data_IF_848876240625
#
_entry.id   IF_848876240625
#
_cell.length_a   1.000
_cell.length_b   1.000
_cell.length_c   1.000
_cell.angle_alpha   90.00
_cell.angle_beta   90.00
_cell.angle_gamma   90.00
#
_symmetry.space_group_name_H-M   'P 1'
#
loop_
_entity.id
_entity.type
_entity.pdbx_description
1 polymer ?
#
# COMPACT_ATOMS: atom_id res chain seq x y z
N UNK A 1 -11.32 21.90 -11.50
CA UNK A 1 -11.08 20.71 -10.91
C UNK A 1 -11.32 20.00 -10.34
N UNK A 2 -11.53 18.18 -11.00
CA UNK A 2 -12.37 17.39 -10.95
C UNK A 2 -11.52 16.16 -10.07
N UNK A 3 -12.24 15.94 -8.74
CA UNK A 3 -11.64 15.10 -7.86
C UNK A 3 -12.25 13.48 -8.35
N UNK A 4 -10.85 12.64 -8.15
CA UNK A 4 -10.76 11.37 -8.41
C UNK A 4 -10.98 10.52 -7.08
N UNK A 5 -12.78 10.07 -6.91
CA UNK A 5 -12.63 9.42 -5.98
C UNK A 5 -12.85 7.85 -6.43
N UNK A 6 -12.12 7.36 -5.96
CA UNK A 6 -11.44 5.23 -5.67
C UNK A 6 -12.46 5.12 -4.54
N UNK A 7 -13.34 4.49 -5.07
CA UNK A 7 -14.62 3.80 -4.10
C UNK A 7 -14.49 2.16 -4.53
N UNK A 8 -13.73 1.39 -3.74
CA UNK A 8 -13.89 0.36 -3.71
C UNK A 8 -15.50 -0.27 -2.86
N UNK A 9 -16.04 -1.61 -3.59
CA UNK A 9 -17.67 -2.02 -3.20
C UNK A 9 -17.74 -2.32 -1.73
N UNK A 10 -18.74 -1.66 -1.30
CA UNK A 10 -18.99 -1.93 -0.10
C UNK A 10 -20.65 -2.01 -0.38
N UNK A 11 -21.21 -3.29 0.04
CA UNK A 11 -22.66 -3.71 -0.08
C UNK A 11 -23.42 -2.96 1.04
N UNK A 12 -24.32 -2.30 0.29
CA UNK A 12 -25.42 -1.68 1.04
C UNK A 12 -26.50 -1.55 0.31
N UNK A 13 -27.93 -1.95 0.59
CA UNK A 13 -28.92 -1.12 -0.29
C UNK A 13 -29.53 -0.32 0.41
N UNK A 14 -29.79 0.78 -0.76
CA UNK A 14 -30.80 1.87 -0.72
C UNK A 14 -30.21 2.93 -1.71
N UNK A 15 -31.07 3.71 -2.14
CA UNK A 15 -30.71 4.64 -3.47
C UNK A 15 -30.35 5.84 -3.53
N UNK A 16 -29.29 6.71 -3.83
CA UNK A 16 -29.11 7.64 -4.21
C UNK A 16 -28.01 8.50 -4.70
N UNK A 17 -27.46 7.15 -5.89
CA UNK A 17 -26.02 7.61 -6.55
C UNK A 17 -26.36 7.99 -7.97
N UNK A 18 -26.51 9.47 -8.23
CA UNK A 18 -26.54 10.34 -9.31
C UNK A 18 -25.46 10.64 -9.53
N UNK A 19 -24.11 9.96 -10.45
CA UNK A 19 -22.95 10.70 -10.48
C UNK A 19 -21.76 10.49 -9.19
N UNK A 20 -22.12 8.65 -9.67
CA UNK A 20 -20.62 7.79 -9.59
C UNK A 20 -20.80 6.87 -11.17
N UNK A 21 -19.70 7.39 -11.80
CA UNK A 21 -19.25 6.23 -12.87
C UNK A 21 -18.76 5.08 -12.79
N UNK A 22 -19.15 4.26 -12.79
CA UNK A 22 -18.80 3.05 -12.19
C UNK A 22 -18.38 2.34 -13.61
N UNK A 23 -17.12 1.82 -13.64
CA UNK A 23 -16.44 1.28 -14.96
C UNK A 23 -17.26 -0.12 -15.09
N UNK A 24 -18.24 -0.62 -15.73
CA UNK A 24 -18.58 -1.63 -15.90
C UNK A 24 -18.94 -1.63 -17.69
N UNK A 25 -17.78 -1.87 -18.33
CA UNK A 25 -17.90 -1.65 -19.56
C UNK A 25 -16.99 -3.22 -20.49
N UNK A 26 -17.43 -3.31 -21.41
CA UNK A 26 -16.67 -4.74 -21.81
C UNK A 26 -15.24 -4.90 -22.17
N UNK A 27 -14.25 -3.86 -22.06
CA UNK A 27 -13.04 -3.96 -21.72
C UNK A 27 -12.50 -3.43 -20.13
N UNK A 28 -12.74 -4.12 -19.46
CA UNK A 28 -12.05 -4.17 -18.20
C UNK A 28 -10.12 -4.18 -18.44
N UNK A 29 -9.88 -4.02 -17.49
CA UNK A 29 -8.28 -4.88 -17.28
C UNK A 29 -8.29 -6.21 -17.13
N UNK A 30 -9.16 -6.73 -17.37
CA UNK A 30 -9.73 -8.37 -17.49
C UNK A 30 -10.42 -8.64 -18.76
N UNK A 31 -10.28 -8.16 -19.79
CA UNK A 31 -10.90 -8.90 -21.09
C UNK A 31 -10.74 -10.43 -21.57
N UNK A 32 -9.65 -11.21 -20.30
CA UNK A 32 -9.65 -12.63 -20.26
C UNK A 32 -9.11 -12.43 -18.70
N UNK A 33 -9.56 -12.75 -17.51
CA UNK A 33 -9.09 -13.17 -16.35
C UNK A 33 -9.28 -14.85 -16.93
N UNK A 34 -8.37 -15.04 -16.16
CA UNK A 34 -8.38 -16.62 -16.09
C UNK A 34 -9.40 -16.21 -14.58
N UNK A 35 -10.25 -16.83 -13.99
CA UNK A 35 -11.20 -16.34 -12.92
C UNK A 35 -10.76 -16.48 -11.87
N UNK A 36 -9.19 -16.99 -11.59
CA UNK A 36 -8.34 -17.21 -10.73
C UNK A 36 -7.49 -16.30 -10.59
N UNK A 37 -7.44 -15.05 -11.51
CA UNK A 37 -6.11 -14.15 -11.33
C UNK A 37 -6.49 -13.22 -10.67
N UNK A 38 -7.45 -12.99 -9.80
CA UNK A 38 -7.81 -12.10 -8.67
C UNK A 38 -7.64 -10.70 -8.73
N UNK A 39 -7.05 -10.11 -9.92
CA UNK A 39 -6.84 -9.12 -10.53
C UNK A 39 -8.02 -7.65 -9.36
N UNK A 40 -7.51 -6.75 -8.88
CA UNK A 40 -7.83 -5.68 -8.07
C UNK A 40 -7.81 -6.31 -6.49
N UNK A 41 -7.03 -7.07 -6.10
CA UNK A 41 -6.62 -7.10 -5.02
C UNK A 41 -6.16 -6.08 -4.29
N UNK A 42 -5.17 -4.62 -4.96
CA UNK A 42 -4.57 -3.47 -4.54
C UNK A 42 -4.72 -2.91 -5.83
N UNK A 43 -4.89 -1.43 -5.40
CA UNK A 43 -5.11 -1.04 -6.57
C UNK A 43 -4.00 0.98 -6.22
N UNK A 44 -3.67 1.02 -6.85
CA UNK A 44 -2.96 2.71 -7.05
C UNK A 44 -2.89 3.51 -8.38
N UNK A 45 -3.55 5.12 -8.16
CA UNK A 45 -3.31 5.75 -8.95
C UNK A 45 -2.75 6.62 -9.33
N UNK A 46 -2.19 7.56 -10.07
CA UNK A 46 -1.54 9.01 -10.25
C UNK A 46 -1.59 9.61 -11.28
N UNK A 47 -1.72 10.59 -11.79
CA UNK A 47 -1.66 11.59 -12.76
C UNK A 47 -0.54 10.68 -13.62
N UNK A 48 -0.34 10.38 -14.76
CA UNK A 48 0.66 10.52 -16.11
C UNK A 48 1.14 11.64 -16.72
N UNK A 49 1.66 11.16 -17.63
CA UNK A 49 2.64 12.04 -18.50
C UNK A 49 0.70 12.57 -19.70
N UNK A 50 1.74 14.13 -19.81
CA UNK A 50 0.70 14.59 -20.95
C UNK A 50 -0.60 14.29 -20.03
N UNK A 51 -1.25 14.48 -18.70
CA UNK A 51 -2.24 14.82 -18.33
C UNK A 51 -3.21 13.20 -18.69
N UNK A 52 -2.61 12.03 -19.31
CA UNK A 52 -3.17 10.73 -18.72
C UNK A 52 -3.46 10.71 -17.26
N UNK A 53 -3.81 9.29 -17.08
CA UNK A 53 -3.99 8.79 -15.71
C UNK A 53 -3.78 7.33 -15.67
N UNK A 54 -2.61 6.82 -14.76
CA UNK A 54 -1.76 5.56 -14.50
C UNK A 54 -2.46 4.89 -13.68
N UNK A 55 -2.92 3.59 -13.38
CA UNK A 55 -3.59 2.36 -12.47
C UNK A 55 -2.21 1.58 -12.63
N UNK A 56 -2.35 1.12 -11.05
CA UNK A 56 -1.23 0.02 -10.94
C UNK A 56 -2.38 -0.99 -10.08
N UNK A 57 -2.62 -2.41 -10.65
CA UNK A 57 -3.32 -3.41 -10.27
C UNK A 57 -2.86 -4.31 -9.68
N UNK A 58 -2.62 -4.99 -8.78
CA UNK A 58 -2.17 -6.29 -8.03
C UNK A 58 -3.07 -7.12 -8.15
N UNK A 59 -2.27 -8.40 -8.16
CA UNK A 59 -3.16 -9.69 -8.55
C UNK A 59 -2.70 -10.76 -7.51
N UNK A 60 -3.56 -11.31 -6.77
CA UNK A 60 -3.15 -12.87 -5.68
C UNK A 60 -2.52 -13.66 -6.78
N UNK A 61 -2.21 -13.97 -7.82
CA UNK A 61 -1.63 -14.57 -9.03
C UNK A 61 -0.53 -13.93 -8.85
N UNK A 62 0.28 -13.27 -7.98
CA UNK A 62 1.74 -12.93 -7.92
C UNK A 62 2.18 -11.70 -8.98
N UNK A 63 1.41 -11.02 -9.68
CA UNK A 63 1.55 -10.13 -10.35
C UNK A 63 1.02 -8.58 -10.03
N UNK A 64 1.92 -7.74 -10.72
CA UNK A 64 1.12 -6.10 -11.17
C UNK A 64 0.86 -5.65 -12.48
N UNK A 65 -0.43 -5.77 -12.71
CA UNK A 65 -0.62 -4.75 -14.18
C UNK A 65 -0.30 -3.24 -13.94
N UNK A 66 -0.33 -2.62 -15.05
CA UNK A 66 0.13 -0.96 -15.49
C UNK A 66 -1.29 -0.74 -16.61
N UNK A 67 -1.99 -0.18 -16.31
CA UNK A 67 -3.11 -0.15 -17.04
C UNK A 67 -2.90 2.12 -17.08
N UNK A 68 -3.16 2.51 -18.51
CA UNK A 68 -2.86 3.80 -18.53
C UNK A 68 -4.29 4.71 -19.02
N UNK A 69 -5.15 5.41 -19.07
CA UNK A 69 -5.65 5.96 -19.52
C UNK A 69 -5.47 7.49 -20.31
N UNK A 70 -5.94 7.57 -21.83
CA UNK A 70 -5.36 9.14 -21.68
C UNK A 70 -6.41 10.29 -21.46
N UNK A 71 -6.30 11.49 -21.94
CA UNK A 71 -6.70 12.42 -21.38
C UNK A 71 -8.27 12.50 -22.53
N UNK A 72 -9.87 12.77 -21.91
CA UNK A 72 -10.75 12.65 -22.91
C UNK A 72 -11.14 10.94 -23.24
N UNK A 73 -10.62 10.24 -22.39
CA UNK A 73 -10.88 8.68 -22.47
C UNK A 73 -12.05 8.63 -21.35
N UNK A 74 -12.44 7.07 -21.27
CA UNK A 74 -13.32 6.44 -20.11
C UNK A 74 -12.88 5.43 -20.05
N UNK A 75 -11.74 4.94 -20.52
CA UNK A 75 -11.23 3.16 -20.41
C UNK A 75 -9.63 2.98 -20.20
N UNK A 76 -9.49 2.65 -18.78
CA UNK A 76 -7.62 2.08 -19.42
C UNK A 76 -7.40 1.20 -20.27
N UNK A 77 -6.34 1.51 -20.86
CA UNK A 77 -5.36 0.54 -21.47
C UNK A 77 -4.11 -0.19 -20.72
N UNK A 78 -4.46 -1.84 -20.66
CA UNK A 78 -3.08 -2.30 -20.41
C UNK A 78 -2.48 -2.14 -21.25
N UNK A 79 -1.00 -2.05 -19.88
CA UNK A 79 0.12 -1.31 -21.04
C UNK A 79 1.01 -2.92 -20.10
N UNK A 80 1.50 -2.52 -19.33
CA UNK A 80 2.79 -3.43 -18.60
C UNK A 80 2.13 -4.21 -17.31
N UNK A 81 3.01 -5.65 -17.42
CA UNK A 81 2.33 -6.65 -16.18
C UNK A 81 4.32 -6.30 -15.60
N UNK A 82 4.00 -6.67 -14.20
CA UNK A 82 5.08 -6.77 -13.49
C UNK A 82 4.89 -7.80 -12.39
N UNK A 83 6.54 -8.41 -12.31
CA UNK A 83 6.52 -10.04 -11.23
C UNK A 83 7.88 -10.06 -10.77
N UNK A 84 7.78 -10.30 -9.63
CA UNK A 84 8.98 -10.95 -8.99
C UNK A 84 9.38 -12.23 -9.74
N UNK A 85 8.94 -12.82 -10.51
CA UNK A 85 9.28 -13.94 -11.19
C UNK A 85 9.15 -15.66 -10.50
N UNK A 86 8.99 -15.15 -9.17
CA UNK A 86 8.94 -16.43 -8.44
C UNK A 86 7.47 -16.61 -7.83
N UNK A 87 6.86 -17.96 -7.74
CA UNK A 87 5.85 -18.57 -7.28
C UNK A 87 5.37 -18.19 -5.70
N UNK A 88 4.67 -17.65 -5.32
CA UNK A 88 4.48 -18.00 -3.64
C UNK A 88 4.66 -16.96 -3.28
N UNK A 89 5.19 -16.07 -3.52
CA UNK A 89 5.58 -14.11 -2.79
C UNK A 89 4.51 -13.57 -2.30
N UNK A 90 3.00 -14.04 -3.17
CA UNK A 90 2.18 -13.06 -3.09
C UNK A 90 2.66 -11.73 -3.74
N UNK A 91 3.60 -11.30 -4.77
CA UNK A 91 3.85 -10.04 -5.44
C UNK A 91 2.06 -9.35 -5.83
N UNK A 92 2.73 -7.89 -5.66
CA UNK A 92 0.98 -7.70 -5.96
C UNK A 92 0.25 -7.35 -5.05
N UNK A 93 0.26 -7.92 -3.37
CA UNK A 93 -0.31 -7.48 -2.27
C UNK A 93 -0.78 -6.39 -2.20
N UNK A 94 0.50 -5.76 -2.05
CA UNK A 94 0.40 -4.18 -1.80
C UNK A 94 0.95 -3.33 -3.34
N UNK A 95 0.39 -2.13 -3.56
CA UNK A 95 0.77 -1.34 -4.72
C UNK A 95 0.90 0.26 -4.61
N UNK A 96 2.02 0.96 -4.59
CA UNK A 96 1.83 2.25 -4.65
C UNK A 96 2.26 3.19 -6.13
N UNK A 97 2.16 4.29 -6.29
CA UNK A 97 2.30 4.66 -7.58
C UNK A 97 2.83 6.34 -7.22
N UNK A 98 3.47 6.72 -7.46
CA UNK A 98 4.05 8.34 -7.21
C UNK A 98 5.38 8.65 -8.21
N UNK A 99 5.59 9.72 -7.47
CA UNK A 99 7.01 10.88 -8.42
C UNK A 99 6.25 11.19 -9.62
N UNK A 100 6.78 12.27 -9.76
CA UNK A 100 6.56 13.00 -11.42
C UNK A 100 6.02 11.97 -11.68
N UNK A 101 4.60 13.06 -12.95
CA UNK A 101 3.81 11.54 -13.93
C UNK A 101 3.83 10.36 -13.32
N UNK A 102 3.55 9.68 -11.88
CA UNK A 102 3.40 8.24 -11.64
C UNK A 102 4.18 7.78 -12.77
N UNK A 103 6.13 7.83 -12.31
CA UNK A 103 7.42 7.58 -12.41
C UNK A 103 8.28 6.45 -11.82
N UNK A 104 7.46 6.04 -10.86
CA UNK A 104 8.01 5.31 -9.79
C UNK A 104 6.72 4.58 -9.01
N UNK A 105 6.63 2.74 -9.05
CA UNK A 105 5.92 2.12 -8.32
C UNK A 105 6.51 0.93 -7.68
N UNK A 106 5.92 0.95 -6.29
CA UNK A 106 6.73 0.14 -5.34
C UNK A 106 5.61 -1.26 -5.30
N UNK A 107 6.16 -2.54 -5.06
CA UNK A 107 4.84 -3.61 -5.33
C UNK A 107 5.58 -4.23 -4.20
N UNK A 108 4.38 -4.32 -3.44
CA UNK A 108 4.94 -5.62 -1.91
C UNK A 108 4.62 -6.85 -2.66
N UNK A 109 5.67 -8.06 -1.76
CA UNK A 109 5.79 -9.65 -2.01
C UNK A 109 6.03 -10.07 -0.36
N UNK A 110 5.09 -9.78 0.39
CA UNK A 110 5.43 -9.91 2.00
C UNK A 110 5.36 -11.62 2.15
N UNK A 111 5.19 -12.45 0.87
CA UNK A 111 5.20 -14.16 1.41
C UNK A 111 6.76 -14.67 1.03
N UNK A 112 7.60 -13.33 0.09
CA UNK A 112 9.40 -13.85 -0.09
C UNK A 112 9.80 -14.35 0.87
N UNK A 113 10.69 -15.34 0.81
CA UNK A 113 11.31 -16.00 1.52
C UNK A 113 12.82 -16.21 1.39
N UNK A 114 13.18 -15.29 0.58
CA UNK A 114 14.60 -15.05 0.47
C UNK A 114 15.32 -15.38 1.87
N UNK A 115 15.03 -14.58 3.01
CA UNK A 115 16.13 -14.74 4.16
C UNK A 115 15.01 -15.64 5.08
N UNK A 116 14.15 -15.47 5.40
CA UNK A 116 13.17 -16.36 6.13
C UNK A 116 11.58 -16.73 5.61
N UNK A 117 11.04 -17.74 6.22
CA UNK A 117 9.67 -17.79 6.01
C UNK A 117 8.91 -17.11 6.09
N UNK A 118 8.07 -16.11 5.05
CA UNK A 118 7.37 -14.81 4.55
C UNK A 118 8.44 -13.85 5.69
N UNK A 119 9.31 -13.99 5.37
CA UNK A 119 9.87 -12.63 6.02
C UNK A 119 9.77 -11.47 4.77
N UNK A 120 9.92 -11.15 3.61
CA UNK A 120 8.83 -10.45 2.65
C UNK A 120 9.79 -9.57 2.01
N UNK A 121 9.36 -8.54 0.75
CA UNK A 121 10.30 -7.91 0.21
C UNK A 121 9.50 -7.03 -0.33
N UNK A 122 9.73 -5.54 -1.28
CA UNK A 122 9.52 -4.74 -2.26
C UNK A 122 10.30 -4.83 -2.93
N UNK A 123 9.55 -4.51 -4.14
CA UNK A 123 10.09 -4.16 -5.37
C UNK A 123 10.31 -2.77 -5.80
N UNK A 124 10.87 -1.94 -6.17
CA UNK A 124 10.82 -0.41 -6.74
C UNK A 124 11.19 -0.52 -8.54
N UNK A 125 10.13 -0.01 -9.10
CA UNK A 125 10.55 0.15 -10.55
C UNK A 125 9.95 1.39 -10.84
N UNK A 126 11.01 1.81 -11.80
CA UNK A 126 10.70 3.31 -12.54
C UNK A 126 10.85 3.31 -14.24
N UNK A 127 10.44 3.94 -14.23
CA UNK A 127 10.63 4.64 -15.56
C UNK A 127 12.06 5.79 -16.42
N UNK A 128 12.37 5.70 -17.44
CA UNK A 128 13.33 6.76 -17.49
C UNK A 128 12.83 7.88 -18.80
N UNK A 129 11.73 7.92 -18.92
CA UNK A 129 11.37 8.85 -19.89
C UNK A 129 9.55 8.84 -19.42
N UNK A 130 8.95 10.01 -19.50
CA UNK A 130 7.59 10.03 -19.31
C UNK A 130 6.49 9.10 -20.74
N UNK A 131 5.76 8.09 -20.11
CA UNK A 131 5.39 6.88 -20.96
C UNK A 131 6.14 5.94 -21.34
N UNK A 132 7.35 5.74 -21.25
CA UNK A 132 8.55 4.44 -21.09
C UNK A 132 7.91 3.63 -20.40
N UNK A 133 8.61 2.49 -20.43
CA UNK A 133 8.21 0.96 -19.32
C UNK A 133 8.74 1.37 -18.46
N UNK A 134 8.06 0.49 -17.25
CA UNK A 134 9.01 0.78 -16.55
C UNK A 134 10.33 -0.96 -16.42
N UNK A 135 11.40 -0.68 -15.67
CA UNK A 135 12.29 -1.00 -15.76
C UNK A 135 12.43 -1.40 -13.79
N UNK A 136 12.71 -2.61 -13.51
CA UNK A 136 13.00 -2.45 -12.10
C UNK A 136 14.19 -2.08 -11.64
N UNK A 137 14.36 -0.99 -10.54
CA UNK A 137 15.30 -0.26 -10.45
C UNK A 137 16.12 -0.90 -9.24
N UNK A 138 15.63 -1.41 -8.20
CA UNK A 138 15.76 -2.76 -7.07
C UNK A 138 14.73 -3.42 -6.46
N UNK A 139 15.36 -4.55 -5.25
CA UNK A 139 14.33 -4.72 -4.51
C UNK A 139 14.98 -4.27 -2.88
N UNK A 140 13.95 -4.03 -2.22
CA UNK A 140 14.58 -3.78 -0.64
C UNK A 140 13.98 -4.70 0.03
N UNK A 141 15.09 -5.46 0.62
CA UNK A 141 14.95 -6.30 2.17
C UNK A 141 14.60 -5.65 3.48
N UNK A 142 13.65 -6.40 4.17
CA UNK A 142 13.70 -6.37 5.75
C UNK A 142 14.81 -5.66 6.37
N UNK A 143 15.16 -5.14 7.30
CA UNK A 143 16.20 -4.32 7.89
C UNK A 143 16.82 -5.22 9.09
N UNK A 144 15.86 -5.81 9.54
CA UNK A 144 16.41 -7.12 10.45
C UNK A 144 14.87 -8.14 9.80
N UNK A 145 15.30 -9.25 9.26
CA UNK A 145 14.37 -10.15 8.55
C UNK A 145 14.14 -11.11 9.91
N UNK A 146 12.83 -11.57 9.73
CA UNK A 146 12.36 -12.41 10.59
C UNK A 146 11.83 -13.18 9.78
N UNK A 147 10.95 -14.44 10.43
CA UNK A 147 10.17 -15.61 9.93
C UNK A 147 8.81 -14.99 10.07
N UNK A 148 8.03 -15.07 9.31
CA UNK A 148 6.83 -14.28 9.47
C UNK A 148 6.58 -12.97 9.38
N UNK A 149 7.65 -12.29 9.31
CA UNK A 149 7.62 -10.43 9.04
C UNK A 149 6.81 -9.87 8.23
N UNK A 150 6.53 -10.30 7.39
CA UNK A 150 5.30 -10.13 6.23
C UNK A 150 6.35 -8.74 5.89
N UNK A 151 7.21 -8.38 5.78
CA UNK A 151 7.60 -7.11 4.67
C UNK A 151 6.95 -6.66 3.44
N UNK A 152 6.70 -5.57 3.35
CA UNK A 152 5.79 -5.08 2.18
C UNK A 152 4.36 -5.63 2.12
N UNK A 153 3.91 -6.12 3.21
CA UNK A 153 2.33 -6.36 3.97
C UNK A 153 1.32 -5.05 3.29
N UNK A 154 2.03 -3.33 3.19
CA UNK A 154 1.59 -2.64 2.72
C UNK A 154 2.72 -1.47 1.91
N UNK A 155 2.61 -0.48 1.55
CA UNK A 155 3.32 0.27 0.72
C UNK A 155 2.58 1.71 0.16
N UNK A 156 3.38 2.82 0.37
CA UNK A 156 3.29 4.19 0.21
C UNK A 156 4.13 4.50 -0.37
N UNK A 157 4.14 5.42 -1.46
CA UNK A 157 5.12 6.38 -2.00
C UNK A 157 4.59 7.63 -1.77
N UNK A 158 5.74 8.96 -1.48
CA UNK A 158 5.41 10.13 -1.32
C UNK A 158 4.76 10.94 -2.93
N UNK A 159 4.47 11.66 -2.95
CA UNK A 159 3.97 12.03 -4.60
C UNK A 159 5.00 12.81 -5.25
N UNK A 160 6.16 13.12 -4.58
CA UNK A 160 7.59 13.18 -5.70
C UNK A 160 8.34 12.72 -6.01
N UNK A 161 7.78 11.29 -5.12
CA UNK A 161 8.40 9.71 -5.25
C UNK A 161 9.78 9.87 -4.83
N UNK A 162 10.09 10.56 -3.81
CA UNK A 162 11.11 10.26 -2.77
C UNK A 162 11.17 9.66 -1.48
N UNK A 163 9.86 9.30 -1.08
CA UNK A 163 9.85 8.72 -0.17
C UNK A 163 9.22 7.26 -0.30
N UNK A 164 9.51 6.01 0.35
CA UNK A 164 9.11 5.29 0.26
C UNK A 164 8.72 4.74 1.73
N UNK A 165 7.56 4.14 1.66
CA UNK A 165 7.19 3.72 3.19
C UNK A 165 6.42 2.50 3.24
N UNK A 166 7.18 1.21 4.51
CA UNK A 166 6.61 -0.14 4.18
C UNK A 166 6.09 -0.73 5.24
N UNK A 167 5.04 -1.39 5.42
CA UNK A 167 4.62 -1.97 6.70
C UNK A 167 5.13 -3.61 6.60
N UNK A 168 5.62 -3.88 7.82
CA UNK A 168 5.99 -4.97 8.30
C UNK A 168 4.93 -5.43 9.78
N UNK A 169 3.75 -5.72 9.64
CA UNK A 169 2.90 -5.74 10.50
C UNK A 169 3.66 -7.31 11.90
N UNK A 170 4.42 -7.87 11.55
CA UNK A 170 4.92 -8.54 12.12
C UNK A 170 6.19 -8.79 12.45
N UNK A 171 6.91 -7.47 12.32
CA UNK A 171 8.61 -7.45 12.34
C UNK A 171 9.15 -8.08 13.91
N UNK A 172 8.31 -8.27 15.11
CA UNK A 172 9.13 -9.15 16.08
C UNK A 172 8.56 -10.04 16.11
N UNK A 173 9.05 -11.37 16.00
CA UNK A 173 8.79 -12.87 16.93
C UNK A 173 8.41 -13.05 18.27
N UNK A 174 7.57 -12.23 19.10
CA UNK A 174 6.89 -12.02 20.10
C UNK A 174 5.87 -12.99 20.08
N UNK A 175 4.86 -13.33 21.33
CA UNK A 175 3.97 -14.46 21.22
C UNK A 175 2.72 -13.26 20.99
N UNK A 176 2.88 -12.00 20.37
CA UNK A 176 2.47 -10.99 20.35
C UNK A 176 2.72 -9.47 19.34
N UNK A 177 2.72 -10.48 18.12
CA UNK A 177 2.82 -9.99 17.29
C UNK A 177 3.31 -8.42 16.77
N UNK A 178 4.51 -8.02 17.08
CA UNK A 178 4.44 -6.73 17.16
C UNK A 178 5.00 -6.13 15.64
N UNK A 179 4.42 -5.07 15.33
CA UNK A 179 4.49 -4.60 13.50
C UNK A 179 5.45 -3.71 14.03
N UNK A 180 5.90 -2.93 12.42
CA UNK A 180 6.91 -1.85 12.47
C UNK A 180 6.63 -1.28 10.95
N UNK A 181 6.86 0.08 11.00
CA UNK A 181 6.86 0.56 9.65
C UNK A 181 8.35 0.87 9.03
N UNK A 182 8.72 1.50 8.07
CA UNK A 182 9.99 1.56 7.64
C UNK A 182 9.75 2.59 6.83
N UNK A 183 10.37 3.25 6.79
CA UNK A 183 10.51 4.78 5.93
C UNK A 183 11.83 4.77 5.31
N UNK A 184 11.80 5.15 3.73
CA UNK A 184 13.30 4.88 3.27
C UNK A 184 13.14 6.15 2.52
N UNK A 185 14.42 7.10 2.29
CA UNK A 185 14.70 7.75 1.19
C UNK A 185 15.01 6.99 -0.25
N UNK A 186 14.17 7.45 -1.17
CA UNK A 186 14.50 6.79 -2.76
C UNK A 186 15.10 7.76 -3.44
N UNK A 187 14.91 8.82 -3.32
CA UNK A 187 15.82 9.79 -4.30
C UNK A 187 17.07 9.59 -4.61
N UNK A 188 17.67 8.45 -4.08
CA UNK A 188 18.98 8.33 -4.68
C UNK A 188 19.21 7.27 -4.21
N UNK A 189 20.42 6.78 -3.28
CA UNK A 189 21.23 5.50 -2.95
C UNK A 189 20.19 4.99 -1.59
N UNK A 190 19.51 3.93 -1.70
CA UNK A 190 18.90 3.44 -0.15
C UNK A 190 19.62 3.56 0.66
N UNK A 191 19.21 3.78 1.48
CA UNK A 191 20.23 3.48 2.87
C UNK A 191 19.17 3.24 3.99
N UNK A 192 19.87 3.15 5.46
CA UNK A 192 19.20 2.15 6.30
C UNK A 192 18.14 3.68 6.64
N UNK A 193 16.30 2.71 7.08
CA UNK A 193 15.19 3.30 6.85
C UNK A 193 15.46 3.81 8.42
N UNK A 194 14.62 4.81 8.38
CA UNK A 194 13.47 4.98 9.95
C UNK A 194 12.86 4.28 10.18
N UNK A 195 12.68 3.25 11.47
CA UNK A 195 11.86 2.78 11.74
C UNK A 195 11.11 3.45 12.41
N UNK A 196 9.84 3.07 12.56
CA UNK A 196 8.53 3.40 13.74
C UNK A 196 7.97 1.97 13.93
N UNK A 197 8.44 1.77 14.98
CA UNK A 197 8.43 0.68 15.89
C UNK A 197 7.35 1.25 16.87
N UNK A 198 6.21 0.47 17.60
CA UNK A 198 5.77 0.76 19.06
C UNK A 198 4.53 2.22 19.42
N UNK A 199 4.04 2.36 18.13
CA UNK A 199 3.12 3.46 18.01
C UNK A 199 1.75 2.86 19.08
N UNK A 200 1.21 1.43 19.12
CA UNK A 200 0.37 1.38 19.62
C UNK A 200 0.41 -0.37 20.00
N UNK A 201 -0.54 -0.40 20.93
CA UNK A 201 -0.24 -1.55 22.29
C UNK A 201 0.28 -2.49 21.70
N UNK A 202 0.79 -3.81 22.40
CA UNK A 202 0.87 -5.13 21.87
C UNK A 202 0.10 -5.65 21.41
N UNK A 203 0.13 -6.64 20.39
CA UNK A 203 -0.68 -7.89 19.39
C UNK A 203 -1.28 -6.77 18.07
N UNK A 204 -0.79 -5.22 17.98
CA UNK A 204 -1.41 -4.61 17.30
C UNK A 204 -1.44 -4.80 15.58
N UNK A 205 -0.63 -5.80 14.66
CA UNK A 205 0.03 -5.73 13.92
C UNK A 205 0.09 -4.45 13.09
N UNK A 206 0.84 -3.46 13.82
CA UNK A 206 1.62 -1.67 13.56
C UNK A 206 2.45 -1.83 12.14
N UNK A 207 1.49 -1.34 11.03
CA UNK A 207 2.24 -1.09 9.83
C UNK A 207 1.53 -2.44 8.74
N UNK A 208 0.03 -2.67 9.15
CA UNK A 208 -1.21 -3.43 8.34
C UNK A 208 -1.47 -2.81 7.17
N UNK A 209 -1.50 -1.45 7.24
CA UNK A 209 -1.64 -0.59 6.64
C UNK A 209 -1.17 0.98 6.62
N UNK A 210 -0.76 1.85 5.90
CA UNK A 210 -0.02 3.00 5.76
C UNK A 210 -0.71 3.55 3.96
N UNK A 211 -1.07 4.87 5.13
CA UNK A 211 -0.94 5.86 3.89
C UNK A 211 -0.20 7.35 4.38
N UNK A 212 0.46 7.95 3.27
CA UNK A 212 1.58 8.60 3.30
C UNK A 212 0.40 10.06 2.21
N UNK A 213 0.42 10.86 2.65
CA UNK A 213 0.12 12.42 1.63
C UNK A 213 1.04 13.23 2.20
N UNK A 214 2.09 14.37 1.54
CA UNK A 214 2.70 15.22 1.73
C UNK A 214 4.02 15.19 3.10
N UNK A 215 3.29 15.96 3.98
CA UNK A 215 4.32 15.34 5.59
C UNK A 215 3.68 14.53 6.37
N UNK A 216 2.80 14.33 6.05
CA UNK A 216 1.87 13.16 7.09
C UNK A 216 1.88 11.79 6.06
N UNK A 217 1.43 11.21 7.46
CA UNK A 217 1.73 9.25 7.49
C UNK A 217 0.88 8.88 9.17
N UNK A 218 -0.76 7.75 8.14
CA UNK A 218 -1.11 7.49 9.09
C UNK A 218 -0.98 6.01 8.81
N UNK A 219 -0.98 5.30 9.99
CA UNK A 219 -0.18 3.91 10.45
C UNK A 219 -1.79 3.27 10.99
N UNK A 220 -2.21 2.16 10.49
CA UNK A 220 -3.22 1.45 11.06
C UNK A 220 -2.57 -0.02 12.13
N UNK A 221 -3.02 -0.30 12.81
CA UNK A 221 -2.82 -1.62 13.86
C UNK A 221 -4.29 -2.32 14.07
N UNK A 222 -4.78 -2.98 13.26
CA UNK A 222 -6.23 -3.64 13.24
C UNK A 222 -6.72 -4.24 14.65
N UNK A 223 -5.31 -4.54 14.80
CA UNK A 223 -5.88 -5.97 15.91
C UNK A 223 -4.97 -5.46 17.71
N UNK A 224 -4.79 -4.39 17.89
CA UNK A 224 -4.29 -3.91 18.74
C UNK A 224 -5.69 -3.73 20.13
N UNK A 225 -5.24 -4.56 21.03
CA UNK A 225 -6.63 -4.23 22.24
C UNK A 225 -6.37 -3.58 22.64
N UNK A 226 -7.28 -2.29 23.39
CA UNK A 226 -7.50 -1.41 24.17
C UNK A 226 -6.99 -1.40 25.88
N UNK A 227 -6.95 -0.12 26.12
CA UNK A 227 -6.24 -0.33 27.47
C UNK A 227 -7.13 -1.07 28.51
N UNK A 228 -8.60 -0.59 28.21
CA UNK A 228 -9.69 -1.57 28.74
C UNK A 228 -9.44 -3.34 28.17
N UNK A 229 -8.72 -4.11 27.50
CA UNK A 229 -8.38 -5.11 27.60
C UNK A 229 -9.72 -5.64 26.42
N UNK A 230 -10.14 -4.96 25.91
CA UNK A 230 -11.36 -5.67 24.74
C UNK A 230 -10.53 -5.91 23.45
N UNK A 231 -10.59 -6.96 22.97
CA UNK A 231 -9.83 -7.94 21.84
C UNK A 231 -10.07 -6.99 20.69
N UNK A 232 -9.03 -6.26 20.14
CA UNK A 232 -8.80 -6.46 18.40
C UNK A 232 -9.98 -5.53 18.36
N UNK A 233 -9.78 -4.25 19.24
CA UNK A 233 -10.53 -3.06 18.61
C UNK A 233 -10.41 -1.76 17.59
N UNK A 234 -8.85 -2.48 17.80
CA UNK A 234 -8.06 -1.65 16.51
C UNK A 234 -7.41 -0.14 17.26
N UNK A 235 -6.48 0.36 16.04
CA UNK A 235 -6.33 1.63 16.38
C UNK A 235 -5.52 2.45 15.23
N UNK A 236 -5.37 3.74 15.14
CA UNK A 236 -4.51 4.25 14.24
C UNK A 236 -3.87 5.18 14.53
N UNK A 237 -2.41 5.31 14.20
CA UNK A 237 -1.13 6.07 14.68
C UNK A 237 -1.21 7.64 13.83
N UNK A 238 -1.00 8.43 13.71
CA UNK A 238 -0.55 9.69 12.93
C UNK A 238 0.74 10.12 12.94
N UNK A 239 1.55 10.15 12.40
CA UNK A 239 2.74 10.56 12.50
C UNK A 239 3.23 11.75 11.19
N UNK A 240 3.79 13.31 11.71
CA UNK A 240 4.20 14.35 10.83
C UNK A 240 5.94 14.13 10.79
N UNK A 241 5.89 14.58 9.43
CA UNK A 241 7.16 14.74 8.94
C UNK A 241 7.93 16.23 9.52
N UNK A 242 8.95 16.05 10.24
CA UNK A 242 9.64 16.84 10.92
C UNK A 242 11.46 17.23 10.90
N UNK A 243 11.34 17.80 9.60
CA UNK A 243 12.55 17.60 8.85
C UNK A 243 13.39 16.52 8.24
N UNK A 244 12.59 15.75 7.95
CA UNK A 244 12.72 14.40 7.22
C UNK A 244 12.44 13.23 8.20
N UNK A 245 12.27 13.53 9.18
CA UNK A 245 11.69 12.18 10.11
C UNK A 245 10.70 12.20 10.94
N UNK A 246 10.02 11.43 11.11
CA UNK A 246 8.24 11.11 11.22
C UNK A 246 8.28 11.06 12.49
N UNK A 247 7.51 12.22 13.46
CA UNK A 247 7.48 12.05 14.66
C UNK A 247 5.63 11.68 15.35
N UNK A 248 5.28 10.97 16.01
CA UNK A 248 3.82 11.12 16.23
C UNK A 248 3.16 12.66 16.57
N UNK A 249 2.06 12.29 15.59
CA UNK A 249 1.36 13.64 15.76
C UNK A 249 0.38 12.87 16.84
N UNK A 250 0.57 13.07 18.28
CA UNK A 250 -0.04 12.92 19.26
C UNK A 250 -0.64 11.40 19.44
N UNK A 251 -1.40 11.34 19.84
CA UNK A 251 -1.92 9.75 20.79
C UNK A 251 -2.56 8.84 19.53
N UNK A 252 -2.71 7.53 19.82
CA UNK A 252 -3.70 6.66 19.26
C UNK A 252 -4.69 6.81 19.12
N UNK A 253 -5.54 7.04 17.94
CA UNK A 253 -7.03 6.81 17.78
C UNK A 253 -7.60 5.55 17.94
N UNK A 254 -8.42 5.35 18.51
CA UNK A 254 -9.38 4.44 18.34
C UNK A 254 -10.78 4.64 18.29
N UNK A 255 -11.39 3.69 18.48
CA UNK A 255 -13.21 3.13 17.76
C UNK A 255 -13.94 4.05 19.00
N UNK A 256 -14.59 5.09 18.78
CA UNK A 256 -15.44 5.35 19.76
C UNK A 256 -16.11 4.84 20.88
N UNK A 257 -16.68 3.39 20.74
CA UNK A 257 -17.28 2.50 20.61
C UNK A 257 -16.65 1.39 21.61
N UNK A 258 -15.00 1.59 20.62
CA UNK A 258 -14.47 0.49 21.31
C UNK A 258 -14.79 -1.16 21.03
N UNK A 259 -16.03 -1.62 20.48
CA UNK A 259 -16.57 -2.22 20.23
C UNK A 259 -15.50 -4.21 19.49
N UNK A 260 -15.30 -5.04 20.21
CA UNK A 260 -14.74 -6.38 20.17
C UNK A 260 -14.71 -6.20 18.60
N UNK A 261 -13.69 -6.54 17.69
CA UNK A 261 -13.94 -7.06 16.33
C UNK A 261 -13.75 -5.84 15.71
N UNK A 262 -13.95 -4.31 15.96
CA UNK A 262 -13.91 -3.36 14.71
C UNK A 262 -12.79 -3.00 14.20
N UNK A 263 -11.61 -3.63 14.32
CA UNK A 263 -10.39 -3.82 13.81
C UNK A 263 -10.15 -2.12 12.74
N UNK A 264 -10.06 -1.21 13.90
CA UNK A 264 -10.15 -0.02 13.09
C UNK A 264 -8.21 0.07 12.75
N UNK A 265 -8.47 0.81 11.70
CA UNK A 265 -6.70 0.68 10.83
C UNK A 265 -6.51 -0.78 9.67
N UNK A 266 -7.82 -1.26 9.84
CA UNK A 266 -7.74 -2.71 8.57
C UNK A 266 -7.20 -1.75 7.52
N UNK A 267 -7.46 -0.84 6.79
CA UNK A 267 -7.33 -0.13 6.25
C UNK A 267 -7.52 1.33 6.41
N UNK A 268 -6.64 2.00 5.66
CA UNK A 268 -6.52 3.53 6.03
C UNK A 268 -5.99 4.21 4.46
N UNK A 269 -6.74 5.78 4.32
CA UNK A 269 -6.59 6.25 3.24
C UNK A 269 -6.23 7.77 4.07
N UNK A 270 -5.51 8.87 2.93
CA UNK A 270 -5.58 10.14 3.57
C UNK A 270 -5.36 10.64 2.63
N UNK A 271 -5.81 12.30 2.54
CA UNK A 271 -6.22 13.38 1.18
C UNK A 271 -5.85 14.39 1.73
N UNK A 272 -4.55 15.52 1.20
CA UNK A 272 -4.56 16.46 2.33
C UNK A 272 -5.29 18.09 1.26
#
# INVERSE_FOLDING_TARGET
>A
MRKITIAVLALASTPALADVDFFVGPRSLASNPAAEDLLGYAVAAAEGPAGSRIAVVGALAGFAAIGTMLPGEDQFILGQQLSSGVSGDVFGLAVAIGGPDGSVIAVGAPEDDTFFLNSGKVYLYRRASPGGSFTLQTSIDPPMPVNVGNFGTSVALSADGTRLVVGEPKAQQSMVERGAVHIYDISGAIGAPQTLADGITVGGRFGQSVALDNNRLVVGAPTTDDAMMVDQTGALMAYQDVGGTFVADGAPLFAADRATGDRLGLAVAING
#
